data_IF_057367233168
#
_entry.id   IF_057367233168
#
_cell.length_a   1.000
_cell.length_b   1.000
_cell.length_c   1.000
_cell.angle_alpha   90.00
_cell.angle_beta   90.00
_cell.angle_gamma   90.00
#
_symmetry.space_group_name_H-M   'P 1'
#
loop_
_entity.id
_entity.type
_entity.pdbx_description
1 polymer ?
#
# COMPACT_ATOMS: atom_id res chain seq x y z
N UNK A 1 14.09 -35.22 9.65
CA UNK A 1 14.42 -34.43 10.65
C UNK A 1 13.73 -32.98 10.09
N UNK A 2 12.80 -32.53 10.45
CA UNK A 2 12.21 -31.49 10.14
C UNK A 2 13.43 -30.01 11.12
N UNK A 3 13.90 -29.33 10.27
CA UNK A 3 14.40 -28.34 10.62
C UNK A 3 13.66 -27.37 11.44
N UNK A 4 13.76 -27.03 12.45
CA UNK A 4 13.13 -26.06 13.17
C UNK A 4 13.31 -25.03 11.93
N UNK A 5 11.93 -23.80 11.82
CA UNK A 5 11.77 -23.22 10.77
C UNK A 5 12.08 -21.97 11.69
N UNK A 6 12.82 -21.35 10.91
CA UNK A 6 13.86 -19.85 11.76
C UNK A 6 13.02 -18.95 10.74
N UNK A 7 12.50 -18.51 11.51
CA UNK A 7 11.67 -16.80 11.09
C UNK A 7 12.91 -16.33 10.32
N UNK A 8 13.71 -15.67 11.13
CA UNK A 8 14.68 -15.32 9.87
C UNK A 8 15.18 -16.02 8.76
N UNK A 9 14.88 -17.03 8.65
CA UNK A 9 15.08 -17.61 7.42
C UNK A 9 14.30 -17.65 6.36
N UNK A 10 12.91 -17.24 7.06
CA UNK A 10 11.58 -16.99 5.76
C UNK A 10 11.62 -15.95 5.49
N UNK A 11 12.29 -14.68 6.88
CA UNK A 11 12.24 -13.00 6.32
C UNK A 11 13.29 -13.32 5.24
N UNK A 12 14.27 -13.65 5.07
CA UNK A 12 15.67 -13.84 4.02
C UNK A 12 15.10 -14.50 2.98
N UNK A 13 14.20 -15.56 2.98
CA UNK A 13 13.47 -16.20 1.54
C UNK A 13 12.24 -15.21 1.11
N UNK A 14 11.57 -14.29 1.54
CA UNK A 14 10.60 -13.41 0.98
C UNK A 14 11.65 -12.16 0.76
N UNK A 15 12.56 -12.10 1.44
CA UNK A 15 13.82 -11.18 0.18
C UNK A 15 14.43 -11.48 -0.78
N UNK A 16 14.42 -12.75 -1.20
CA UNK A 16 15.27 -13.19 -2.09
C UNK A 16 14.57 -13.91 -3.07
N UNK A 17 12.89 -13.80 -2.63
CA UNK A 17 11.73 -14.25 -4.05
C UNK A 17 11.23 -12.78 -4.29
N UNK A 18 11.44 -11.83 -3.33
CA UNK A 18 10.99 -10.79 -3.96
C UNK A 18 12.10 -10.42 -5.12
N UNK A 19 12.99 -10.62 -4.88
CA UNK A 19 14.54 -10.46 -5.85
C UNK A 19 14.25 -11.20 -7.17
N UNK A 20 14.14 -12.62 -6.80
CA UNK A 20 14.27 -13.65 -7.70
C UNK A 20 12.95 -13.56 -8.90
N UNK A 21 11.62 -13.60 -8.76
CA UNK A 21 10.79 -13.62 -9.28
C UNK A 21 9.83 -14.79 -9.64
N UNK A 22 10.46 -15.98 -8.55
CA UNK A 22 10.00 -17.55 -8.26
C UNK A 22 8.61 -17.29 -8.61
N UNK A 23 7.67 -18.43 -8.58
CA UNK A 23 6.68 -18.32 -7.94
C UNK A 23 6.19 -17.70 -7.01
N UNK A 24 4.83 -17.08 -6.88
CA UNK A 24 4.61 -16.37 -6.07
C UNK A 24 3.65 -17.71 -4.86
N UNK A 25 2.81 -18.73 -5.52
CA UNK A 25 2.48 -19.91 -5.04
C UNK A 25 3.22 -20.82 -3.81
N UNK A 26 4.42 -20.84 -4.50
CA UNK A 26 5.53 -21.99 -3.69
C UNK A 26 5.65 -21.31 -2.01
N UNK A 27 5.23 -20.03 -1.92
CA UNK A 27 6.00 -19.03 -0.66
C UNK A 27 4.94 -19.28 0.84
N UNK A 28 4.01 -18.85 -0.66
CA UNK A 28 2.24 -18.89 0.57
C UNK A 28 2.76 -20.06 2.03
N UNK A 29 2.43 -21.26 1.85
CA UNK A 29 2.52 -22.16 2.15
C UNK A 29 3.76 -21.88 4.14
N UNK A 30 4.95 -21.85 3.42
CA UNK A 30 5.87 -21.58 4.12
C UNK A 30 6.01 -20.57 5.11
N UNK A 31 5.67 -19.50 4.36
CA UNK A 31 5.10 -18.16 5.31
C UNK A 31 4.16 -18.37 6.45
N UNK A 32 2.89 -19.40 5.64
CA UNK A 32 1.84 -19.25 6.80
C UNK A 32 2.11 -20.48 7.59
N UNK A 33 3.14 -21.33 7.48
CA UNK A 33 3.43 -21.99 8.27
C UNK A 33 4.44 -21.61 9.77
N UNK A 34 5.34 -20.59 9.27
CA UNK A 34 6.27 -19.39 9.89
C UNK A 34 5.04 -18.56 10.62
N UNK A 35 4.12 -18.06 10.19
CA UNK A 35 3.08 -17.90 11.29
C UNK A 35 2.66 -18.25 12.04
N UNK A 36 2.63 -19.47 11.90
CA UNK A 36 1.96 -20.70 13.22
C UNK A 36 2.56 -20.44 13.97
N UNK A 37 3.84 -20.65 14.12
CA UNK A 37 5.09 -21.16 14.62
C UNK A 37 5.38 -19.43 15.90
N UNK A 38 5.12 -18.55 15.02
CA UNK A 38 5.63 -17.05 15.51
C UNK A 38 4.20 -16.12 15.00
N UNK A 39 2.92 -16.31 15.58
CA UNK A 39 2.03 -15.37 15.06
C UNK A 39 2.03 -14.00 15.74
N UNK A 40 3.28 -13.43 16.30
CA UNK A 40 3.16 -12.34 17.01
C UNK A 40 4.80 -11.28 16.27
N UNK A 41 5.19 -11.98 14.88
CA UNK A 41 6.43 -11.47 14.11
C UNK A 41 5.68 -10.26 13.13
N UNK A 42 5.44 -9.29 12.99
CA UNK A 42 5.02 -8.62 11.69
C UNK A 42 6.09 -8.66 10.17
N UNK A 43 6.80 -8.98 10.64
CA UNK A 43 7.48 -9.00 9.13
C UNK A 43 6.83 -10.07 8.12
N UNK A 44 6.50 -11.35 9.23
CA UNK A 44 5.92 -12.49 8.42
C UNK A 44 4.62 -11.91 7.78
N UNK A 45 3.82 -11.26 8.33
CA UNK A 45 2.96 -10.80 7.89
C UNK A 45 3.23 -9.99 7.05
N UNK A 46 3.96 -9.09 6.92
CA UNK A 46 4.70 -8.18 5.61
C UNK A 46 5.19 -8.66 4.66
N UNK A 47 5.48 -9.79 5.14
CA UNK A 47 6.18 -10.71 3.75
C UNK A 47 4.94 -11.21 3.06
N UNK A 48 4.09 -11.70 3.46
CA UNK A 48 3.00 -12.18 3.23
C UNK A 48 2.09 -11.39 2.39
N UNK A 49 1.75 -9.88 2.61
CA UNK A 49 1.27 -9.23 1.83
C UNK A 49 1.79 -8.73 0.42
N UNK A 50 3.35 -8.83 0.81
CA UNK A 50 4.02 -8.23 -0.59
C UNK A 50 3.85 -9.93 -1.61
N UNK A 51 3.79 -10.49 -1.01
CA UNK A 51 3.66 -11.36 -1.69
C UNK A 51 2.24 -11.86 -2.63
N UNK A 52 0.99 -11.90 -1.63
CA UNK A 52 -0.45 -11.85 -2.24
C UNK A 52 -0.38 -10.20 -3.43
N UNK A 53 0.48 -9.32 -3.13
CA UNK A 53 0.44 -7.95 -3.83
C UNK A 53 1.20 -8.35 -5.20
N UNK A 54 2.00 -9.12 -5.16
CA UNK A 54 2.45 -9.90 -6.84
C UNK A 54 1.71 -10.77 -7.31
N UNK A 55 0.94 -11.26 -6.61
CA UNK A 55 -0.06 -12.43 -6.98
C UNK A 55 -1.48 -10.95 -7.48
N UNK A 56 -1.74 -9.98 -7.28
CA UNK A 56 -2.63 -9.44 -7.72
C UNK A 56 -3.79 -9.57 -6.69
N UNK A 57 -3.29 -10.15 -5.71
CA UNK A 57 -4.38 -10.41 -4.97
C UNK A 57 -4.84 -9.43 -3.91
N UNK A 58 -5.27 -8.15 -4.03
CA UNK A 58 -5.12 -6.74 -3.53
C UNK A 58 -5.59 -6.69 -2.31
N UNK A 59 -6.87 -7.67 -2.34
CA UNK A 59 -7.72 -7.88 -0.89
C UNK A 59 -6.91 -8.03 0.12
N UNK A 60 -6.54 -9.73 -0.05
CA UNK A 60 -5.16 -10.32 0.63
C UNK A 60 -4.05 -9.30 1.56
N UNK A 61 -3.67 -9.05 0.13
CA UNK A 61 -2.65 -7.78 0.70
C UNK A 61 -2.70 -6.93 1.89
N UNK A 62 -3.89 -6.42 1.22
CA UNK A 62 -4.15 -5.14 2.60
C UNK A 62 -4.75 -5.81 3.58
N UNK A 63 -5.14 -7.04 3.98
CA UNK A 63 -5.28 -7.70 4.81
C UNK A 63 -4.63 -8.52 6.14
N UNK A 64 -3.18 -8.70 5.25
CA UNK A 64 -2.12 -9.41 5.66
C UNK A 64 -1.01 -7.98 6.36
N UNK A 65 -0.93 -6.81 5.30
CA UNK A 65 -0.63 -5.73 6.00
C UNK A 65 -1.65 -4.84 7.07
N UNK A 66 -2.68 -5.11 7.21
CA UNK A 66 -3.50 -4.28 8.09
C UNK A 66 -2.78 -5.39 9.69
N UNK A 67 -2.82 -6.69 9.55
CA UNK A 67 -2.03 -7.71 10.40
C UNK A 67 -0.94 -7.11 10.96
N UNK A 68 -0.01 -7.11 10.55
CA UNK A 68 1.55 -6.42 10.29
C UNK A 68 1.80 -5.39 11.14
N UNK A 69 0.60 -4.34 10.63
CA UNK A 69 0.55 -2.99 11.35
C UNK A 69 -0.48 -3.08 12.90
N UNK A 70 -1.32 -4.02 13.10
CA UNK A 70 -1.88 -3.93 14.44
C UNK A 70 -0.63 -4.74 15.66
N UNK A 71 0.58 -5.51 14.92
CA UNK A 71 1.00 -5.78 15.61
C UNK A 71 2.76 -4.57 16.14
N UNK A 72 2.93 -3.82 15.11
CA UNK A 72 3.76 -2.84 14.58
C UNK A 72 3.18 -1.49 13.66
N UNK A 73 2.52 -0.88 14.25
CA UNK A 73 2.27 0.29 13.97
C UNK A 73 2.90 1.17 13.15
N UNK A 74 4.64 1.32 13.78
CA UNK A 74 5.05 2.35 13.49
C UNK A 74 6.71 1.68 12.69
N UNK A 75 5.81 0.78 12.04
CA UNK A 75 6.60 0.36 10.86
C UNK A 75 6.48 1.29 9.32
N UNK A 76 7.22 1.79 9.20
CA UNK A 76 7.57 2.61 7.77
C UNK A 76 7.29 2.23 6.14
N UNK A 77 7.81 0.95 6.10
CA UNK A 77 7.54 0.17 4.97
C UNK A 77 6.23 -0.38 5.05
N UNK A 78 5.57 -1.38 6.10
CA UNK A 78 3.85 -1.82 6.02
C UNK A 78 3.03 -0.58 5.76
N UNK A 79 3.01 1.00 6.55
CA UNK A 79 2.61 1.48 5.81
C UNK A 79 2.79 2.49 4.50
N UNK A 80 4.13 2.80 4.03
CA UNK A 80 4.11 2.68 2.42
C UNK A 80 3.08 1.55 1.57
N UNK A 81 3.42 0.36 2.07
CA UNK A 81 2.78 -0.46 1.22
C UNK A 81 1.15 -0.11 1.01
N UNK A 82 0.43 -0.65 2.38
CA UNK A 82 -0.88 -0.53 1.89
C UNK A 82 -1.02 0.87 1.24
N UNK A 83 -0.52 1.98 1.45
CA UNK A 83 -0.85 3.29 1.10
C UNK A 83 -0.58 3.28 -0.87
N UNK A 84 0.30 2.72 -1.07
CA UNK A 84 0.35 2.49 -2.67
C UNK A 84 -0.91 1.29 -3.29
N UNK A 85 -0.77 -0.06 -2.34
CA UNK A 85 -1.88 -0.81 -2.73
C UNK A 85 -2.93 -0.15 -2.74
N UNK A 86 -3.28 0.75 -1.78
CA UNK A 86 -4.93 1.82 -2.25
C UNK A 86 -4.56 2.85 -3.23
N UNK A 87 -3.45 2.99 -3.53
CA UNK A 87 -3.61 4.10 -5.16
C UNK A 87 -3.94 2.67 -5.80
N UNK A 88 -3.45 1.92 -5.94
CA UNK A 88 -3.32 0.99 -7.30
C UNK A 88 -4.54 0.60 -7.29
N UNK A 89 -5.74 0.28 -6.16
CA UNK A 89 -7.28 0.12 -6.74
C UNK A 89 -7.92 0.90 -7.28
N UNK A 90 -7.18 2.31 -6.35
CA UNK A 90 -7.93 3.73 -6.89
C UNK A 90 -7.36 3.75 -8.52
N UNK A 91 -6.45 3.66 -9.08
CA UNK A 91 -5.87 3.60 -10.49
C UNK A 91 -6.99 2.25 -11.59
N UNK A 92 -6.94 1.55 -10.32
CA UNK A 92 -7.83 0.47 -11.64
C UNK A 92 -8.84 0.90 -11.46
N UNK A 93 -10.09 1.49 -10.45
CA UNK A 93 -11.31 2.12 -10.28
C UNK A 93 -10.86 2.86 -11.38
N UNK A 94 -10.07 3.82 -11.56
CA UNK A 94 -10.64 5.05 -12.57
C UNK A 94 -10.11 4.98 -13.81
N UNK A 95 -9.61 4.00 -14.06
CA UNK A 95 -8.97 3.19 -15.33
C UNK A 95 -10.41 2.72 -16.06
N UNK A 96 -11.01 2.09 -15.19
CA UNK A 96 -13.04 1.70 -15.62
C UNK A 96 -13.72 2.63 -15.56
N UNK A 97 -13.59 3.60 -15.35
CA UNK A 97 -14.40 4.84 -15.05
C UNK A 97 -14.05 5.72 -16.50
N UNK A 98 -12.72 5.76 -16.85
CA UNK A 98 -12.59 6.54 -18.31
C UNK A 98 -13.63 5.85 -19.37
N UNK A 99 -13.37 4.40 -19.50
CA UNK A 99 -14.04 3.71 -20.49
C UNK A 99 -15.54 3.35 -20.42
N UNK A 100 -15.86 3.89 -19.30
CA UNK A 100 -17.07 3.54 -18.90
C UNK A 100 -18.24 4.76 -19.78
N UNK A 101 -19.37 4.00 -20.63
CA UNK A 101 -19.84 5.16 -21.29
C UNK A 101 -21.02 5.28 -19.89
N UNK A 102 -21.29 7.13 -20.01
CA UNK A 102 -22.30 7.28 -19.12
C UNK A 102 -23.73 7.91 -19.48
N UNK A 103 -24.74 8.00 -18.53
CA UNK A 103 -26.08 8.34 -19.19
C UNK A 103 -26.24 9.85 -19.11
N UNK A 104 -25.69 10.50 -17.93
CA UNK A 104 -25.50 11.74 -17.26
C UNK A 104 -24.61 11.75 -16.51
N UNK A 105 -24.34 13.45 -16.54
CA UNK A 105 -23.33 13.91 -15.37
C UNK A 105 -23.30 13.33 -14.09
N UNK A 106 -24.22 13.66 -13.02
CA UNK A 106 -24.93 12.75 -12.04
C UNK A 106 -24.46 11.25 -11.35
N UNK A 107 -24.51 10.17 -12.95
CA UNK A 107 -23.83 9.36 -12.71
C UNK A 107 -22.88 9.36 -12.58
N UNK A 108 -21.75 9.77 -13.56
CA UNK A 108 -20.23 10.22 -13.33
C UNK A 108 -19.88 10.84 -12.25
N UNK A 109 -20.34 11.56 -11.86
CA UNK A 109 -19.83 12.17 -10.54
C UNK A 109 -20.34 11.39 -9.27
N UNK A 110 -20.61 10.56 -9.24
CA UNK A 110 -21.17 9.71 -8.44
C UNK A 110 -20.36 8.49 -7.83
N UNK A 111 -19.80 7.89 -9.50
CA UNK A 111 -18.88 6.82 -9.50
C UNK A 111 -17.82 7.44 -9.74
N UNK A 112 -17.14 9.21 -9.73
CA UNK A 112 -15.69 9.66 -9.75
C UNK A 112 -15.54 9.82 -8.13
N UNK A 113 -16.84 10.27 -7.13
CA UNK A 113 -16.40 10.15 -5.80
C UNK A 113 -16.22 8.74 -5.13
N UNK A 114 -16.73 7.39 -5.78
CA UNK A 114 -16.05 6.18 -5.59
C UNK A 114 -14.61 6.08 -5.40
N UNK A 115 -14.32 6.23 -6.53
CA UNK A 115 -12.91 6.23 -7.13
C UNK A 115 -12.54 7.31 -6.31
N UNK A 116 -12.41 8.70 -6.08
CA UNK A 116 -11.46 9.38 -5.33
C UNK A 116 -11.93 8.83 -3.64
N UNK A 117 -13.20 8.45 -3.08
CA UNK A 117 -13.18 7.72 -1.74
C UNK A 117 -12.14 6.66 -1.82
N UNK A 118 -11.67 5.80 -2.77
CA UNK A 118 -10.41 5.10 -3.20
C UNK A 118 -8.72 5.39 -2.55
N UNK A 119 -8.68 6.42 -3.23
CA UNK A 119 -7.54 7.60 -3.00
C UNK A 119 -7.65 7.70 -2.02
N UNK A 120 -8.70 8.17 -1.19
CA UNK A 120 -8.89 8.93 -0.23
C UNK A 120 -7.99 7.92 1.16
N UNK A 121 -8.71 7.16 1.26
CA UNK A 121 -8.05 5.96 2.06
C UNK A 121 -6.41 5.97 2.18
N UNK A 122 -5.50 6.55 1.12
CA UNK A 122 -4.39 5.92 1.10
C UNK A 122 -3.96 7.17 1.43
N UNK A 123 -4.36 8.29 2.11
CA UNK A 123 -3.98 9.59 3.05
C UNK A 123 -3.27 9.24 4.11
N UNK A 124 -4.40 8.50 5.36
CA UNK A 124 -3.68 7.96 6.43
C UNK A 124 -2.83 7.08 6.56
N UNK A 125 -2.39 5.97 5.78
CA UNK A 125 -1.28 5.17 5.86
C UNK A 125 -0.04 6.54 5.24
N UNK A 126 -0.06 6.75 4.02
CA UNK A 126 1.00 7.23 3.31
C UNK A 126 1.64 8.87 4.34
N UNK A 127 0.63 9.15 5.28
CA UNK A 127 0.85 10.37 6.06
C UNK A 127 1.73 10.05 7.41
N UNK A 128 1.22 8.54 8.14
CA UNK A 128 2.26 8.16 8.57
C UNK A 128 3.18 7.48 8.23
N UNK A 129 3.37 6.84 6.81
CA UNK A 129 4.59 6.14 6.27
C UNK A 129 5.86 7.95 6.20
N UNK A 130 5.44 9.34 6.41
CA UNK A 130 5.84 10.16 6.00
C UNK A 130 6.13 10.74 7.45
N UNK A 131 5.53 10.54 8.27
CA UNK A 131 5.74 10.63 9.96
C UNK A 131 6.49 10.23 10.16
N UNK A 132 7.18 8.97 9.86
CA UNK A 132 7.94 7.76 9.86
C UNK A 132 9.55 8.04 9.70
N UNK A 133 9.64 8.52 8.41
CA UNK A 133 10.37 9.06 7.29
C UNK A 133 10.16 10.12 6.41
N UNK A 134 10.14 11.22 7.14
CA UNK A 134 9.97 12.43 6.73
C UNK A 134 10.73 13.16 5.45
N UNK A 135 12.09 12.42 4.98
CA UNK A 135 13.07 12.07 3.94
C UNK A 135 13.16 11.22 2.77
N UNK A 136 11.89 10.32 2.65
CA UNK A 136 11.38 9.57 1.70
C UNK A 136 11.05 10.11 0.54
N UNK A 137 11.45 10.49 -0.34
CA UNK A 137 11.08 11.42 -1.55
C UNK A 137 10.09 10.66 -2.33
N UNK A 138 10.27 9.12 -2.43
CA UNK A 138 8.55 8.24 -3.13
C UNK A 138 7.51 8.36 -2.37
N UNK A 139 7.11 9.00 -0.98
CA UNK A 139 6.12 9.08 0.21
C UNK A 139 5.69 10.70 0.07
N UNK A 140 6.87 11.18 -0.20
CA UNK A 140 6.56 12.94 -0.45
C UNK A 140 6.29 12.90 -1.83
N UNK A 141 6.50 12.66 -3.05
CA UNK A 141 5.51 12.51 -3.99
C UNK A 141 4.39 11.87 -4.57
N UNK A 142 4.11 10.76 -3.56
CA UNK A 142 3.00 10.40 -3.48
C UNK A 142 1.83 10.38 -2.92
N UNK A 143 2.48 11.36 -2.02
CA UNK A 143 1.14 12.18 -0.86
C UNK A 143 1.21 13.68 -2.13
N UNK A 144 2.18 14.18 -2.85
CA UNK A 144 1.76 15.30 -3.64
C UNK A 144 0.96 15.07 -4.50
N UNK A 145 1.30 13.56 -4.86
CA UNK A 145 0.32 13.61 -6.26
C UNK A 145 -1.31 13.10 -5.97
N UNK A 146 -1.17 12.49 -4.57
CA UNK A 146 -2.54 12.44 -4.16
C UNK A 146 -3.68 13.10 -3.95
N UNK A 147 -2.83 14.24 -3.08
CA UNK A 147 -3.55 15.79 -2.52
C UNK A 147 -3.85 16.56 -4.04
N UNK A 148 -2.91 16.01 -5.02
CA UNK A 148 -3.25 16.95 -6.39
C UNK A 148 -4.79 16.56 -6.91
N UNK A 149 -4.56 15.00 -7.02
CA UNK A 149 -5.86 14.17 -7.77
C UNK A 149 -6.88 14.77 -6.55
N UNK A 150 -7.16 14.43 -5.26
CA UNK A 150 -8.21 15.23 -4.62
C UNK A 150 -8.16 16.45 -4.57
N UNK A 151 -7.67 17.12 -4.77
CA UNK A 151 -7.88 18.68 -4.63
C UNK A 151 -9.53 19.29 -4.32
N UNK A 152 -10.26 19.20 -5.36
CA UNK A 152 -11.58 19.33 -5.67
C UNK A 152 -12.17 19.05 -4.90
N UNK A 153 -12.07 17.85 -4.10
CA UNK A 153 -13.05 17.24 -2.49
C UNK A 153 -12.85 18.18 -1.70
N UNK A 154 -11.96 19.31 -1.20
CA UNK A 154 -11.72 19.69 0.03
C UNK A 154 -10.47 21.49 -0.10
N UNK A 155 -10.61 22.38 -0.02
CA UNK A 155 -9.62 23.15 -0.01
C UNK A 155 -8.76 22.72 0.90
N UNK A 156 -8.24 22.35 2.18
CA UNK A 156 -7.50 21.70 2.51
C UNK A 156 -6.25 20.84 1.87
N UNK A 157 -6.86 20.27 1.31
CA UNK A 157 -6.18 18.83 -0.34
C UNK A 157 -5.13 19.95 -0.73
N UNK A 158 -5.73 21.10 -1.17
CA UNK A 158 -5.03 21.79 -2.06
C UNK A 158 -3.40 22.40 -1.29
N UNK A 159 -4.17 22.65 -0.14
CA UNK A 159 -2.73 23.42 0.62
C UNK A 159 -1.87 22.47 1.05
N UNK A 160 -2.15 21.24 0.81
CA UNK A 160 -1.74 20.26 1.64
C UNK A 160 -0.50 19.91 0.27
N UNK A 161 -1.53 19.53 -1.25
CA UNK A 161 -0.11 19.51 -2.62
C UNK A 161 0.80 20.47 -2.51
N UNK A 162 -0.19 22.22 -1.63
CA UNK A 162 1.04 23.36 -2.25
C UNK A 162 2.48 22.75 -1.23
N UNK A 163 2.32 22.37 0.22
CA UNK A 163 2.86 21.48 0.88
C UNK A 163 3.64 20.72 1.09
N UNK A 164 3.59 19.65 -0.09
CA UNK A 164 4.39 18.51 -0.58
C UNK A 164 4.87 18.70 -1.89
N UNK A 165 4.38 19.85 -2.71
CA UNK A 165 5.37 20.30 -3.73
C UNK A 165 6.29 21.23 -3.22
N UNK A 166 6.29 21.96 -2.14
CA UNK A 166 7.42 22.49 -1.84
C UNK A 166 8.30 21.72 -0.84
N UNK A 167 8.12 21.01 -0.42
CA UNK A 167 8.95 20.01 0.29
C UNK A 167 9.57 18.76 -0.69
N UNK A 168 9.55 18.58 -1.60
CA UNK A 168 9.57 17.86 -2.75
C UNK A 168 10.99 18.61 -3.65
N UNK A 169 10.70 20.25 -3.87
CA UNK A 169 11.44 20.89 -4.28
C UNK A 169 12.66 21.26 -3.61
N UNK A 170 12.35 21.16 -2.03
CA UNK A 170 13.93 21.44 -1.03
C UNK A 170 14.56 20.07 -0.84
N UNK A 171 13.94 18.98 -1.22
CA UNK A 171 14.88 17.70 -1.30
C UNK A 171 15.73 17.30 -2.92
N UNK A 172 15.59 18.12 -3.27
CA UNK A 172 16.11 18.14 -4.79
C UNK A 172 17.63 18.89 -5.01
#
# INVERSE_FOLDING_TARGET
KAFPMNTKLVEGLLSVYAATGEDPNTIIPIVEEAIQKDPKNPELYAGLGRVYDKLGQADKSIEAFNHALSLAPEDFGTNFNIGLMLIKQGDAANNILKDKPFTSKKAFDEDLAKVNNMYSKALAPLEKAHSLNPKDVSTVELLKNLYFRLRDESPANMDNYKKYNELLQSMQ
#
